data_IF_970535744880
#
_entry.id   IF_970535744880
#
_cell.length_a   1.000
_cell.length_b   1.000
_cell.length_c   1.000
_cell.angle_alpha   90.00
_cell.angle_beta   90.00
_cell.angle_gamma   90.00
#
_symmetry.space_group_name_H-M   'P 1'
#
loop_
_entity.id
_entity.type
_entity.pdbx_description
1 polymer ?
#
# COMPACT_ATOMS: atom_id res chain seq x y z
N UNK A 1 -49.69 13.08 46.18
CA UNK A 1 -51.25 12.70 46.24
C UNK A 1 -50.88 13.81 44.67
N UNK A 2 -51.47 12.90 43.64
CA UNK A 2 -52.50 13.32 42.45
C UNK A 2 -51.67 14.35 41.73
N UNK A 3 -51.15 13.56 40.62
CA UNK A 3 -51.50 13.18 38.94
C UNK A 3 -52.44 13.82 38.18
N UNK A 4 -52.33 14.27 37.35
CA UNK A 4 -53.25 14.79 35.90
C UNK A 4 -52.26 13.79 34.57
N UNK A 5 -53.58 13.21 34.15
CA UNK A 5 -53.45 12.81 32.55
C UNK A 5 -53.66 13.72 31.72
N UNK A 6 -53.10 14.11 30.27
CA UNK A 6 -54.38 14.17 29.19
C UNK A 6 -53.51 13.82 28.24
N UNK A 7 -54.00 12.67 27.18
CA UNK A 7 -53.35 11.75 26.27
C UNK A 7 -53.91 12.70 24.68
N UNK A 8 -53.40 12.51 24.02
CA UNK A 8 -54.35 13.00 22.59
C UNK A 8 -52.97 13.45 21.25
N UNK A 9 -52.31 11.62 20.57
CA UNK A 9 -53.19 11.29 19.78
C UNK A 9 -52.74 11.17 17.99
N UNK A 10 -52.79 10.60 17.35
CA UNK A 10 -52.75 10.28 16.44
C UNK A 10 -52.02 10.83 14.98
N UNK A 11 -51.18 10.27 14.13
CA UNK A 11 -51.25 9.13 13.34
C UNK A 11 -51.53 9.49 12.01
N UNK A 12 -50.63 9.36 10.73
CA UNK A 12 -51.18 9.67 9.39
C UNK A 12 -49.76 10.32 8.73
N UNK A 13 -49.35 10.40 8.01
CA UNK A 13 -49.43 9.78 6.34
C UNK A 13 -48.43 9.14 5.34
N UNK A 14 -48.46 7.75 5.14
CA UNK A 14 -46.87 7.39 4.18
C UNK A 14 -47.61 7.85 2.92
N UNK A 15 -46.69 7.15 2.07
CA UNK A 15 -46.93 7.38 0.35
C UNK A 15 -46.50 8.20 -0.15
N UNK A 16 -45.92 8.81 -1.20
CA UNK A 16 -45.65 8.71 -2.53
C UNK A 16 -44.20 8.08 -3.25
N UNK A 17 -44.38 7.18 -3.83
CA UNK A 17 -43.85 6.95 -4.72
C UNK A 17 -44.05 7.04 -6.02
N UNK A 18 -43.60 7.95 -7.19
CA UNK A 18 -43.65 7.45 -8.69
C UNK A 18 -42.06 8.04 -9.04
N UNK A 19 -41.58 7.09 -9.23
CA UNK A 19 -41.13 6.27 -10.20
C UNK A 19 -41.21 7.26 -11.99
N UNK A 20 -40.41 7.47 -12.58
CA UNK A 20 -39.88 8.23 -13.94
C UNK A 20 -39.39 6.87 -14.72
N UNK A 21 -40.22 6.21 -15.34
CA UNK A 21 -40.03 5.43 -16.22
C UNK A 21 -38.77 6.03 -17.76
N UNK A 22 -37.83 5.46 -18.52
CA UNK A 22 -37.59 5.07 -19.40
C UNK A 22 -37.97 6.04 -20.51
N UNK A 23 -36.58 7.03 -21.42
CA UNK A 23 -37.34 6.42 -22.83
C UNK A 23 -35.86 6.88 -23.50
N UNK A 24 -35.28 5.49 -23.97
CA UNK A 24 -34.64 4.97 -25.23
C UNK A 24 -35.38 5.81 -26.35
N UNK A 25 -34.71 5.86 -27.33
CA UNK A 25 -34.57 6.39 -28.68
C UNK A 25 -33.69 5.98 -29.38
N UNK A 26 -33.72 4.54 -30.04
CA UNK A 26 -32.93 4.24 -31.45
C UNK A 26 -32.98 4.57 -32.40
N UNK A 27 -32.14 4.96 -33.86
CA UNK A 27 -32.72 4.54 -34.89
C UNK A 27 -30.56 4.31 -35.53
N UNK A 28 -30.17 3.38 -35.78
CA UNK A 28 -30.16 2.34 -36.62
C UNK A 28 -29.26 3.39 -37.96
N UNK A 29 -28.22 2.74 -38.08
CA UNK A 29 -27.37 2.08 -38.56
C UNK A 29 -27.23 2.46 -40.42
N UNK A 30 -25.64 3.02 -40.52
CA UNK A 30 -25.77 2.52 -42.05
C UNK A 30 -23.64 2.19 -41.77
N UNK A 31 -23.66 0.50 -41.63
CA UNK A 31 -21.84 -0.09 -42.12
C UNK A 31 -22.50 0.29 -43.39
N UNK A 32 -21.31 -0.24 -44.09
CA UNK A 32 -20.48 -1.01 -44.35
C UNK A 32 -19.16 -0.66 -44.84
N UNK A 33 -18.14 -0.53 -44.16
CA UNK A 33 -16.21 -1.19 -45.21
C UNK A 33 -15.41 -1.61 -43.94
N UNK A 34 -15.41 -2.97 -44.42
CA UNK A 34 -14.07 -3.41 -43.19
C UNK A 34 -13.18 -2.81 -43.35
N UNK A 35 -12.05 -2.78 -42.80
CA UNK A 35 -11.03 -2.90 -42.28
C UNK A 35 -10.91 -3.26 -40.62
N UNK A 36 -10.44 -5.24 -40.67
CA UNK A 36 -10.24 -5.61 -40.10
C UNK A 36 -8.80 -5.50 -39.40
N UNK A 37 -8.36 -4.21 -39.09
CA UNK A 37 -7.09 -4.22 -38.14
C UNK A 37 -7.95 -4.42 -36.78
N UNK A 38 -7.29 -6.11 -36.27
CA UNK A 38 -6.54 -6.58 -35.55
C UNK A 38 -5.71 -6.18 -34.78
N UNK A 39 -6.45 -5.25 -33.93
CA UNK A 39 -5.22 -4.60 -32.83
C UNK A 39 -4.90 -6.01 -31.95
N UNK A 40 -3.51 -6.41 -32.41
CA UNK A 40 -3.39 -7.59 -31.59
C UNK A 40 -3.02 -6.74 -30.27
N UNK A 41 -3.64 -7.37 -29.09
CA UNK A 41 -3.52 -6.94 -28.14
C UNK A 41 -2.40 -7.86 -27.61
N UNK A 42 -1.24 -7.09 -28.05
CA UNK A 42 0.31 -7.51 -27.40
C UNK A 42 -0.20 -7.33 -25.71
N UNK A 43 -0.25 -8.66 -24.98
CA UNK A 43 0.93 -9.30 -23.67
C UNK A 43 2.08 -8.53 -24.09
N UNK A 44 2.68 -7.44 -24.35
CA UNK A 44 3.78 -7.28 -23.78
C UNK A 44 3.58 -7.19 -21.89
N UNK A 45 4.29 -7.07 -21.55
CA UNK A 45 5.03 -6.54 -20.35
C UNK A 45 5.08 -4.98 -20.66
N UNK A 46 3.73 -4.21 -20.19
CA UNK A 46 3.94 -2.45 -20.46
C UNK A 46 4.84 -2.66 -18.56
N UNK A 47 6.26 -1.90 -19.33
CA UNK A 47 6.61 -1.34 -18.07
C UNK A 47 6.15 -0.20 -17.59
N UNK A 48 5.59 -0.75 -16.82
CA UNK A 48 4.30 -0.06 -15.66
C UNK A 48 5.45 1.64 -14.61
N UNK A 49 5.79 2.20 -15.09
CA UNK A 49 6.11 3.43 -15.06
C UNK A 49 6.14 3.45 -13.75
N UNK A 50 7.03 3.39 -12.24
CA UNK A 50 6.68 3.77 -10.84
C UNK A 50 5.98 4.94 -10.70
N UNK A 51 4.96 4.65 -9.30
CA UNK A 51 4.42 5.90 -9.06
C UNK A 51 5.56 6.84 -8.31
N UNK A 52 5.34 8.44 -8.08
CA UNK A 52 5.74 9.01 -7.39
C UNK A 52 6.22 8.55 -5.88
N UNK A 53 4.51 7.90 -5.45
CA UNK A 53 4.89 7.74 -3.90
C UNK A 53 5.84 6.19 -3.99
N UNK A 54 5.67 5.29 -4.76
CA UNK A 54 6.45 3.91 -4.96
C UNK A 54 7.86 4.54 -4.98
N UNK A 55 8.40 5.08 -6.02
CA UNK A 55 9.88 5.65 -5.99
C UNK A 55 10.20 6.80 -5.03
N UNK A 56 9.65 7.17 -4.10
CA UNK A 56 10.08 8.42 -2.93
C UNK A 56 10.11 6.90 -1.88
N UNK A 57 9.32 5.89 -1.62
CA UNK A 57 9.11 4.82 -0.75
C UNK A 57 10.66 3.86 -1.06
N UNK A 58 10.51 3.50 -2.17
CA UNK A 58 11.84 2.34 -2.24
C UNK A 58 13.08 3.07 -2.42
N UNK A 59 12.57 3.81 -2.85
CA UNK A 59 14.45 4.89 -3.33
C UNK A 59 14.78 4.18 -4.76
N UNK A 60 15.74 5.72 -5.49
CA UNK A 60 16.05 5.33 -6.75
C UNK A 60 17.41 4.13 -6.72
N UNK A 61 17.77 3.29 -5.04
CA UNK A 61 18.88 2.63 -5.26
C UNK A 61 18.51 1.36 -5.49
N UNK A 62 19.38 0.40 -6.08
CA UNK A 62 19.83 -1.12 -5.72
C UNK A 62 20.05 -1.49 -4.77
N UNK A 63 19.45 -2.22 -4.30
CA UNK A 63 19.41 -2.46 -2.72
C UNK A 63 17.92 -3.56 -2.06
N UNK A 64 18.36 -4.01 -0.74
CA UNK A 64 16.76 -4.49 -0.23
C UNK A 64 15.95 -3.62 -0.23
N UNK A 65 16.28 -2.35 0.03
CA UNK A 65 15.21 -0.82 0.58
C UNK A 65 16.11 0.01 0.71
N UNK A 66 15.81 0.85 -0.29
CA UNK A 66 16.36 2.76 -0.66
C UNK A 66 17.90 2.11 -0.71
N UNK A 67 18.29 0.99 -0.98
CA UNK A 67 19.95 1.16 -1.35
C UNK A 67 20.62 0.30 -0.17
N UNK A 68 19.86 0.10 1.07
CA UNK A 68 20.41 -0.84 1.71
C UNK A 68 20.28 -1.94 1.62
N UNK A 69 21.17 -2.91 1.61
CA UNK A 69 20.96 -4.21 2.34
C UNK A 69 21.12 -4.93 3.62
N UNK A 70 20.88 -6.52 3.95
CA UNK A 70 21.24 -6.38 5.58
C UNK A 70 22.51 -7.15 5.12
N UNK A 71 23.32 -7.00 6.06
CA UNK A 71 25.05 -6.79 6.70
C UNK A 71 25.76 -5.65 6.17
N UNK A 72 24.82 -4.51 5.69
CA UNK A 72 25.57 -3.52 5.52
C UNK A 72 25.76 -2.92 6.91
N UNK A 73 27.09 -1.90 7.00
CA UNK A 73 27.09 -1.30 8.43
C UNK A 73 26.16 -0.28 8.79
N UNK A 74 25.73 -0.08 10.15
CA UNK A 74 24.94 1.20 10.03
C UNK A 74 25.21 2.62 9.71
N UNK A 75 26.78 2.90 9.14
CA UNK A 75 27.53 4.06 8.80
C UNK A 75 26.68 4.17 7.43
N UNK A 76 26.43 2.74 6.61
CA UNK A 76 26.14 3.40 5.28
C UNK A 76 24.43 3.65 5.46
N UNK A 77 23.65 3.28 6.64
CA UNK A 77 22.25 3.50 6.39
C UNK A 77 22.02 5.35 6.54
N UNK A 78 22.95 5.51 7.40
CA UNK A 78 23.47 7.41 8.10
C UNK A 78 23.98 7.95 6.90
N UNK A 79 24.46 7.64 5.60
CA UNK A 79 24.95 8.00 4.66
C UNK A 79 23.85 8.33 3.30
N UNK A 80 23.40 6.92 2.97
CA UNK A 80 22.02 6.78 2.33
C UNK A 80 20.79 7.51 2.60
N UNK A 81 20.16 7.40 3.66
CA UNK A 81 19.06 8.03 4.72
C UNK A 81 19.72 9.77 4.81
N UNK A 82 18.59 10.90 4.08
CA UNK A 82 18.83 12.10 4.07
C UNK A 82 18.09 12.62 4.92
N UNK A 83 17.25 11.72 5.93
CA UNK A 83 16.36 12.66 6.79
C UNK A 83 16.89 12.75 8.19
N UNK A 84 16.99 12.98 8.99
CA UNK A 84 17.42 13.25 10.48
C UNK A 84 16.89 12.19 11.15
N UNK A 85 17.43 11.30 12.06
CA UNK A 85 16.74 9.89 12.80
C UNK A 85 15.83 10.35 13.45
N UNK A 86 14.74 9.88 13.78
CA UNK A 86 13.81 10.18 14.59
C UNK A 86 14.34 9.53 15.88
N UNK A 87 14.95 8.24 15.76
CA UNK A 87 14.98 7.34 17.03
C UNK A 87 16.91 7.01 16.78
N UNK A 88 17.65 6.61 17.76
CA UNK A 88 18.98 6.00 17.48
C UNK A 88 19.07 5.52 18.71
N UNK A 89 19.61 4.28 18.33
CA UNK A 89 20.25 3.50 19.66
C UNK A 89 20.98 2.09 19.43
N UNK A 90 21.58 1.10 20.43
CA UNK A 90 22.70 0.60 20.21
C UNK A 90 21.81 -0.62 19.21
N UNK A 91 20.44 -0.89 19.45
CA UNK A 91 19.73 -1.92 18.44
C UNK A 91 19.36 -1.49 17.43
N UNK A 92 18.55 -0.08 16.75
CA UNK A 92 18.17 0.16 16.00
C UNK A 92 18.60 1.54 15.35
N UNK A 93 18.09 2.40 13.88
CA UNK A 93 18.04 3.50 14.24
C UNK A 93 16.58 3.68 12.57
N UNK A 94 15.97 4.91 13.31
CA UNK A 94 14.54 4.83 12.95
C UNK A 94 14.52 6.41 11.87
N UNK A 95 14.19 6.13 10.86
CA UNK A 95 13.66 8.06 9.89
C UNK A 95 12.28 7.72 9.87
N UNK A 96 12.10 8.57 9.79
CA UNK A 96 10.32 8.64 9.61
C UNK A 96 10.68 9.78 7.80
N UNK A 97 9.85 9.53 6.87
CA UNK A 97 9.44 10.51 5.77
C UNK A 97 8.53 10.50 4.78
N UNK A 98 8.30 11.67 5.02
CA UNK A 98 6.86 12.30 4.72
C UNK A 98 6.38 13.08 3.29
N UNK A 99 5.03 12.30 2.91
CA UNK A 99 4.83 12.74 1.42
C UNK A 99 3.44 14.01 1.65
N UNK A 100 3.35 14.54 0.84
CA UNK A 100 2.73 16.08 0.66
C UNK A 100 1.32 15.83 0.95
N UNK A 101 0.77 14.47 0.78
CA UNK A 101 -0.54 14.47 1.05
C UNK A 101 -1.00 13.61 2.35
N UNK A 102 0.07 13.84 3.62
CA UNK A 102 -0.54 13.89 5.11
C UNK A 102 0.06 11.97 4.94
N UNK A 103 0.37 11.25 4.06
CA UNK A 103 0.67 10.16 4.58
C UNK A 103 2.55 10.12 4.67
N UNK A 104 2.87 9.17 5.34
CA UNK A 104 4.26 9.10 5.75
C UNK A 104 4.45 7.87 5.97
N UNK A 105 5.95 7.41 6.16
CA UNK A 105 6.31 6.02 6.67
C UNK A 105 7.30 5.99 7.59
N UNK A 106 7.58 5.28 8.33
CA UNK A 106 8.87 4.93 9.17
C UNK A 106 9.69 3.72 8.67
N UNK A 107 11.07 3.99 8.80
CA UNK A 107 11.53 3.11 8.18
C UNK A 107 12.67 2.69 9.11
N UNK A 108 12.84 1.45 10.05
CA UNK A 108 13.98 0.92 11.29
C UNK A 108 14.36 -0.01 10.74
N UNK A 109 15.34 0.58 10.98
CA UNK A 109 16.94 -0.52 10.38
C UNK A 109 17.46 -1.28 12.05
N UNK A 110 17.48 -2.64 12.19
CA UNK A 110 17.70 -2.93 13.40
C UNK A 110 18.81 -3.62 13.06
N UNK A 111 19.48 -3.61 14.40
CA UNK A 111 21.34 -3.67 14.03
C UNK A 111 21.71 -4.84 14.99
N UNK A 112 22.21 -5.97 14.58
CA UNK A 112 23.20 -6.90 15.01
C UNK A 112 24.37 -6.03 16.33
N UNK A 113 24.55 -7.12 17.12
CA UNK A 113 25.79 -6.64 18.10
C UNK A 113 26.92 -6.42 17.15
N UNK A 114 27.34 -6.50 15.77
CA UNK A 114 28.33 -5.98 14.91
C UNK A 114 27.81 -4.71 14.23
N UNK A 115 27.02 -4.24 15.04
CA UNK A 115 26.15 -2.90 14.33
C UNK A 115 25.84 -2.99 12.77
N UNK A 116 25.36 -3.63 12.34
CA UNK A 116 25.02 -4.14 10.89
C UNK A 116 23.61 -4.08 10.78
N UNK A 117 23.21 -4.26 9.82
CA UNK A 117 21.39 -4.00 9.58
C UNK A 117 21.13 -5.72 9.63
N UNK A 118 20.37 -6.54 10.37
CA UNK A 118 19.80 -7.89 10.18
C UNK A 118 18.18 -7.87 9.98
N UNK A 119 17.38 -6.59 9.98
CA UNK A 119 16.09 -6.47 9.58
C UNK A 119 16.07 -5.30 9.13
N UNK A 120 15.12 -4.90 8.66
CA UNK A 120 14.14 -3.44 7.85
C UNK A 120 13.02 -3.91 8.20
N UNK A 121 12.23 -2.60 9.03
CA UNK A 121 10.87 -2.97 9.14
C UNK A 121 10.31 -1.04 8.68
N UNK A 122 9.20 -1.22 7.47
CA UNK A 122 8.82 0.03 7.52
C UNK A 122 7.47 0.01 7.33
N UNK A 123 7.05 1.19 8.97
CA UNK A 123 5.49 1.20 8.83
C UNK A 123 5.03 2.31 8.15
N UNK A 124 3.81 1.66 7.14
CA UNK A 124 3.33 2.75 6.37
C UNK A 124 1.99 3.54 6.79
N UNK A 125 1.79 5.13 6.72
CA UNK A 125 0.83 5.21 7.39
C UNK A 125 0.04 6.32 6.62
N UNK A 126 -1.73 5.21 6.18
CA UNK A 126 -2.27 6.01 4.97
C UNK A 126 -3.27 6.66 5.93
N UNK A 127 -3.78 7.38 4.64
CA UNK A 127 -5.19 8.54 4.82
C UNK A 127 -6.26 7.77 5.39
N UNK A 128 -6.45 6.03 4.50
CA UNK A 128 -7.82 5.91 4.22
C UNK A 128 -7.74 4.38 3.62
N UNK A 129 -8.88 3.87 3.36
CA UNK A 129 -8.89 2.41 2.96
C UNK A 129 -8.29 1.97 1.13
N UNK A 130 -8.77 3.61 0.91
CA UNK A 130 -8.63 3.41 -0.86
C UNK A 130 -6.84 3.81 -1.14
N UNK A 131 -6.61 4.40 0.05
CA UNK A 131 -4.70 4.54 -0.17
C UNK A 131 -4.35 3.29 0.33
N UNK A 132 -4.68 2.13 1.31
CA UNK A 132 -4.22 1.05 1.59
C UNK A 132 -4.49 0.02 0.05
N UNK A 133 -5.71 -0.04 -0.09
CA UNK A 133 -5.64 -0.93 -1.17
C UNK A 133 -4.57 -0.81 -2.27
N UNK A 134 -4.82 0.54 -2.73
CA UNK A 134 -3.80 1.48 -3.89
C UNK A 134 -2.42 0.80 -3.68
N UNK A 135 -1.75 1.45 -3.04
CA UNK A 135 -0.32 0.95 -2.46
C UNK A 135 -0.11 -0.31 -2.00
N UNK A 136 -0.63 -0.80 -1.47
CA UNK A 136 -0.83 -2.58 -1.61
C UNK A 136 -0.68 -3.50 -2.82
N UNK A 137 -1.59 -3.27 -3.61
CA UNK A 137 -1.47 -3.51 -5.00
C UNK A 137 -0.33 -3.05 -5.57
N UNK A 138 0.14 -1.74 -5.70
CA UNK A 138 1.83 -1.48 -6.19
C UNK A 138 2.38 -1.93 -5.78
N UNK A 139 2.80 -2.13 -4.41
CA UNK A 139 4.11 -2.91 -3.31
C UNK A 139 3.70 -4.32 -4.08
N UNK A 140 3.09 -5.01 -4.27
CA UNK A 140 3.03 -6.09 -4.61
C UNK A 140 3.17 -6.32 -5.78
N UNK A 141 3.04 -5.29 -6.72
CA UNK A 141 3.13 -5.60 -8.41
C UNK A 141 5.08 -5.34 -8.04
N UNK A 142 5.40 -4.28 -7.78
CA UNK A 142 6.71 -4.31 -7.52
C UNK A 142 7.67 -5.14 -7.14
N UNK A 143 7.33 -5.68 -5.96
CA UNK A 143 7.94 -7.04 -5.41
C UNK A 143 7.71 -8.34 -6.05
N UNK A 144 6.61 -8.29 -7.18
CA UNK A 144 6.57 -9.56 -7.68
C UNK A 144 7.61 -9.31 -9.13
N UNK A 145 7.85 -8.02 -9.59
CA UNK A 145 8.85 -7.83 -10.55
C UNK A 145 9.87 -8.21 -10.14
N UNK A 146 10.76 -7.84 -8.86
CA UNK A 146 11.67 -8.11 -8.18
C UNK A 146 12.76 -9.62 -7.66
N UNK A 147 11.45 -10.28 -6.75
CA UNK A 147 11.65 -11.59 -6.67
C UNK A 147 10.80 -12.93 -6.99
N UNK A 148 10.00 -12.54 -7.83
CA UNK A 148 8.75 -13.40 -8.86
C UNK A 148 7.85 -13.61 -7.69
N UNK A 149 6.78 -14.56 -7.71
CA UNK A 149 5.26 -14.56 -7.09
C UNK A 149 5.65 -15.03 -5.56
N UNK A 150 4.75 -14.45 -4.82
CA UNK A 150 4.63 -14.32 -3.17
C UNK A 150 4.35 -16.27 -3.03
N UNK A 151 4.91 -16.19 -1.91
CA UNK A 151 4.28 -17.12 -1.23
C UNK A 151 3.68 -17.26 -0.19
N UNK A 152 3.21 -18.05 0.59
CA UNK A 152 2.24 -17.68 2.06
C UNK A 152 2.67 -16.60 2.74
N UNK A 153 3.95 -16.85 2.82
CA UNK A 153 4.56 -16.50 3.56
C UNK A 153 5.62 -15.46 3.41
N UNK A 154 5.18 -14.47 2.07
CA UNK A 154 5.83 -13.32 1.45
C UNK A 154 6.71 -14.25 0.38
N UNK A 155 7.66 -12.85 -0.05
CA UNK A 155 8.30 -12.87 -1.20
C UNK A 155 9.23 -13.71 -0.48
N UNK A 156 10.56 -14.38 -1.56
CA UNK A 156 11.86 -15.32 -1.27
C UNK A 156 12.48 -14.16 -1.77
N UNK A 157 13.24 -13.75 -0.68
CA UNK A 157 15.06 -13.53 -1.59
C UNK A 157 16.00 -14.66 -1.56
N UNK A 158 17.48 -14.02 -1.81
CA UNK A 158 18.44 -15.10 -1.50
C UNK A 158 18.17 -15.56 -0.32
N UNK A 159 18.93 -16.98 -0.27
CA UNK A 159 19.12 -17.97 0.84
C UNK A 159 18.04 -18.19 2.00
N UNK A 160 18.32 -17.63 3.38
CA UNK A 160 17.33 -17.31 4.44
C UNK A 160 16.43 -16.29 4.25
N UNK A 161 16.59 -15.10 3.24
CA UNK A 161 15.98 -13.81 3.70
C UNK A 161 14.65 -13.40 2.77
N UNK A 162 13.39 -13.07 3.23
CA UNK A 162 12.46 -12.63 2.83
C UNK A 162 12.00 -11.59 3.04
N UNK A 163 10.42 -10.99 2.39
CA UNK A 163 9.76 -9.52 2.09
C UNK A 163 8.65 -10.05 2.40
N UNK A 164 7.84 -9.44 3.44
CA UNK A 164 6.39 -9.55 3.92
C UNK A 164 5.81 -8.56 3.61
N UNK A 165 4.84 -8.08 3.10
CA UNK A 165 3.59 -7.30 3.19
C UNK A 165 2.27 -7.86 3.69
N UNK A 166 2.24 -6.52 5.24
CA UNK A 166 0.84 -6.73 5.85
C UNK A 166 -0.06 -5.43 5.41
N UNK A 167 -1.09 -5.93 5.52
CA UNK A 167 -2.37 -4.69 6.02
C UNK A 167 -2.27 -4.59 7.44
N UNK A 168 -2.09 -3.63 8.28
CA UNK A 168 -1.88 -3.35 9.56
C UNK A 168 -3.26 -2.44 10.12
N UNK A 169 -4.02 -2.31 9.25
CA UNK A 169 -5.46 -1.30 9.28
C UNK A 169 -6.20 -1.56 10.89
N UNK A 170 -6.87 -0.64 11.53
CA UNK A 170 -7.48 -1.12 12.58
C UNK A 170 -8.42 -0.16 12.56
N UNK A 171 -9.52 -0.40 12.30
CA UNK A 171 -10.74 0.77 12.43
C UNK A 171 -10.67 1.95 11.67
N UNK A 172 -10.18 3.55 12.00
CA UNK A 172 -9.34 4.59 11.66
C UNK A 172 -7.82 4.67 11.06
N UNK A 173 -7.49 3.65 11.79
CA UNK A 173 -6.16 3.73 11.91
C UNK A 173 -5.93 3.06 9.98
N UNK A 174 -5.06 3.19 9.14
CA UNK A 174 -4.69 3.23 8.24
C UNK A 174 -3.34 2.70 7.58
N UNK A 175 -2.90 1.24 7.52
CA UNK A 175 -1.23 1.21 7.23
C UNK A 175 -1.19 -0.03 6.62
N UNK A 176 -0.03 0.09 6.35
CA UNK A 176 1.01 -1.56 5.62
C UNK A 176 2.37 -1.33 6.32
N UNK A 177 2.35 -2.52 6.53
CA UNK A 177 3.62 -2.92 6.77
C UNK A 177 4.83 -3.91 6.23
N UNK A 178 6.16 -3.44 5.76
CA UNK A 178 6.95 -4.37 5.35
C UNK A 178 8.16 -4.41 6.66
N UNK A 179 8.36 -5.61 6.47
CA UNK A 179 9.60 -6.61 7.09
C UNK A 179 10.86 -7.03 6.08
N UNK A 180 11.55 -6.65 6.03
CA UNK A 180 13.07 -7.26 5.41
C UNK A 180 13.63 -8.34 5.87
N UNK A 181 14.07 -9.09 6.31
CA UNK A 181 14.78 -9.99 7.47
C UNK A 181 14.89 -11.30 6.94
N UNK A 182 15.56 -12.16 7.67
CA UNK A 182 15.43 -13.89 8.06
C UNK A 182 14.18 -14.46 8.08
N UNK A 183 13.91 -15.28 7.13
CA UNK A 183 12.41 -15.82 7.32
C UNK A 183 12.12 -16.81 8.83
N UNK A 184 11.37 -16.14 9.38
CA UNK A 184 11.30 -17.11 11.12
C UNK A 184 10.92 -18.32 11.19
N UNK A 185 11.71 -19.29 11.57
CA UNK A 185 11.89 -20.49 11.56
C UNK A 185 10.75 -21.16 11.65
N UNK A 186 9.66 -21.76 11.07
CA UNK A 186 8.56 -23.07 11.63
C UNK A 186 8.78 -23.81 12.87
#
# INVERSE_FOLDING_TARGET
MKQAFTYGALLVLALFFNACQNKQQASEATSPADTTEILANQSGADQEVPSDWLEKLVGPEDGMFRGINLGDPVTTVKTKESAEPFEEDASHIGYTIEYENLESFDVQYFLDKGKKVERIEVDIYLNNRQSVDHHKKELTAYFNRRFGSPTQQGWKVAGNQQVTLTDVSKGKDFGLKLVFGARARA
#
